data_IF_826677876828
#
_entry.id   IF_826677876828
#
_cell.length_a   1.000
_cell.length_b   1.000
_cell.length_c   1.000
_cell.angle_alpha   90.00
_cell.angle_beta   90.00
_cell.angle_gamma   90.00
#
_symmetry.space_group_name_H-M   'P 1'
#
loop_
_entity.id
_entity.type
_entity.pdbx_description
1 polymer ?
#
# COMPACT_ATOMS: atom_id res chain seq x y z
N UNK A 1 4.14 -25.04 22.51
CA UNK A 1 5.04 -23.79 23.00
C UNK A 1 3.81 -23.16 23.74
N UNK A 2 4.13 -23.22 25.10
CA UNK A 2 3.40 -22.60 26.05
C UNK A 2 3.31 -20.99 25.94
N UNK A 3 1.96 -20.86 25.17
CA UNK A 3 1.22 -19.45 25.05
C UNK A 3 0.97 -18.79 26.56
N UNK A 4 1.40 -17.80 26.71
CA UNK A 4 1.06 -17.42 28.25
C UNK A 4 0.32 -16.07 27.86
N UNK A 5 -0.71 -15.61 28.78
CA UNK A 5 -1.23 -14.03 28.66
C UNK A 5 -1.25 -13.73 30.31
N UNK A 6 -0.60 -12.54 30.08
CA UNK A 6 -0.79 -11.69 31.91
C UNK A 6 -1.47 -10.44 31.28
N UNK A 7 -2.95 -10.31 32.52
CA UNK A 7 -3.51 -9.23 32.10
C UNK A 7 -3.88 -8.70 33.62
N UNK A 8 -4.66 -7.49 33.72
CA UNK A 8 -5.10 -7.05 35.33
C UNK A 8 -6.36 -6.77 35.18
N UNK A 9 -7.45 -7.60 35.73
CA UNK A 9 -8.93 -7.51 35.49
C UNK A 9 -9.30 -7.11 36.54
N UNK A 10 -10.81 -6.50 36.63
CA UNK A 10 -11.38 -6.33 38.23
C UNK A 10 -12.77 -7.15 38.31
N UNK A 11 -12.14 -7.25 39.57
CA UNK A 11 -13.61 -8.39 39.92
C UNK A 11 -15.05 -7.95 40.34
N UNK A 12 -15.78 -7.84 40.18
CA UNK A 12 -17.41 -7.45 39.88
C UNK A 12 -17.67 -7.75 41.33
N UNK A 13 -17.59 -8.43 42.25
CA UNK A 13 -17.92 -9.04 43.56
C UNK A 13 -17.13 -8.36 44.33
N UNK A 14 -16.08 -7.70 44.75
CA UNK A 14 -15.57 -6.83 45.72
C UNK A 14 -14.92 -5.38 45.04
N UNK A 15 -14.85 -5.24 43.75
CA UNK A 15 -14.15 -4.25 42.70
C UNK A 15 -12.73 -4.06 43.28
N UNK A 16 -11.82 -5.33 43.59
CA UNK A 16 -10.82 -5.90 43.76
C UNK A 16 -9.96 -5.77 41.96
N UNK A 17 -8.77 -5.49 42.25
CA UNK A 17 -8.02 -5.88 40.96
C UNK A 17 -7.34 -7.01 41.05
N UNK A 18 -7.20 -7.65 40.36
CA UNK A 18 -6.51 -8.69 40.26
C UNK A 18 -5.70 -9.35 38.99
N UNK A 19 -4.39 -9.86 39.50
CA UNK A 19 -3.82 -10.12 37.94
C UNK A 19 -4.17 -11.43 37.57
N UNK A 20 -4.61 -12.07 36.18
CA UNK A 20 -4.98 -13.22 35.59
C UNK A 20 -3.26 -13.76 35.13
N UNK A 21 -2.76 -14.53 35.43
CA UNK A 21 -1.75 -15.23 34.28
C UNK A 21 -2.62 -16.65 33.80
N UNK A 22 -2.15 -16.80 32.41
CA UNK A 22 -2.85 -17.94 32.00
C UNK A 22 -2.08 -18.74 31.12
N UNK A 23 -1.81 -19.53 31.32
CA UNK A 23 -0.88 -21.18 30.00
C UNK A 23 -2.09 -21.63 29.16
N UNK A 24 -2.11 -21.40 28.06
CA UNK A 24 -2.79 -22.02 27.02
C UNK A 24 -1.94 -23.09 26.35
N UNK A 25 -2.68 -24.21 26.71
CA UNK A 25 -2.05 -25.68 25.80
C UNK A 25 -3.09 -26.36 24.81
N UNK A 26 -2.98 -27.07 23.78
CA UNK A 26 -3.84 -27.18 22.65
C UNK A 26 -4.90 -27.77 23.31
N UNK A 27 -5.23 -28.35 24.80
CA UNK A 27 -6.04 -29.32 24.96
C UNK A 27 -7.00 -28.82 26.14
N UNK A 28 -6.08 -27.60 26.77
CA UNK A 28 -6.62 -27.01 27.85
C UNK A 28 -6.11 -25.82 27.96
N UNK A 29 -6.28 -25.20 29.41
CA UNK A 29 -5.77 -24.19 29.85
C UNK A 29 -5.64 -23.98 31.47
N UNK A 30 -4.38 -23.31 31.99
CA UNK A 30 -4.34 -23.07 33.44
C UNK A 30 -4.33 -21.46 33.49
N UNK A 31 -5.13 -21.38 34.82
CA UNK A 31 -5.20 -20.08 35.16
C UNK A 31 -4.14 -20.12 36.54
N UNK A 32 -3.74 -18.91 36.59
CA UNK A 32 -3.00 -18.51 38.03
C UNK A 32 -3.41 -16.79 38.61
N UNK A 33 -4.68 -16.86 39.31
CA UNK A 33 -5.32 -15.92 39.41
C UNK A 33 -4.40 -15.06 41.14
N UNK A 34 -3.25 -13.93 40.73
CA UNK A 34 -2.99 -12.90 41.98
C UNK A 34 -3.90 -11.74 42.40
N UNK A 35 -4.30 -11.94 43.81
CA UNK A 35 -4.47 -10.81 44.43
C UNK A 35 -3.51 -10.31 45.40
N UNK A 36 -3.64 -8.98 45.60
CA UNK A 36 -2.73 -8.15 46.52
C UNK A 36 -3.12 -8.84 48.43
N UNK A 37 -1.76 -9.48 49.15
CA UNK A 37 -2.41 -9.77 50.14
C UNK A 37 -2.92 -10.99 50.64
N UNK A 38 -2.72 -11.56 49.88
CA UNK A 38 -3.59 -13.19 49.47
C UNK A 38 -2.85 -14.43 48.78
N UNK A 39 -3.30 -15.51 49.39
CA UNK A 39 -2.69 -16.46 48.47
C UNK A 39 -3.17 -16.96 47.04
N UNK A 40 -2.39 -17.15 46.10
CA UNK A 40 -2.74 -17.14 44.78
C UNK A 40 -3.45 -18.02 44.51
N UNK A 41 -4.31 -18.33 43.46
CA UNK A 41 -5.41 -18.84 43.28
C UNK A 41 -5.21 -19.82 41.78
N UNK A 42 -5.27 -21.09 41.95
CA UNK A 42 -4.95 -21.87 40.36
C UNK A 42 -6.20 -22.50 40.25
N UNK A 43 -6.35 -22.83 38.58
CA UNK A 43 -7.90 -23.21 38.64
C UNK A 43 -6.94 -23.61 37.05
N UNK A 44 -8.16 -24.98 36.26
CA UNK A 44 -7.52 -25.15 34.82
C UNK A 44 -9.21 -25.56 34.43
N UNK A 45 -9.10 -25.58 32.97
CA UNK A 45 -10.27 -26.15 32.01
C UNK A 45 -10.05 -26.69 30.69
N UNK A 46 -9.91 -27.63 30.79
CA UNK A 46 -10.18 -28.61 29.62
C UNK A 46 -11.00 -28.09 28.46
N UNK A 47 -11.04 -28.60 27.40
CA UNK A 47 -11.78 -28.28 26.33
C UNK A 47 -12.72 -29.56 25.81
N UNK A 48 -13.11 -30.60 26.75
CA UNK A 48 -14.20 -31.10 27.28
C UNK A 48 -14.83 -30.36 28.35
N UNK A 49 -14.50 -29.60 29.03
CA UNK A 49 -15.08 -29.19 29.80
C UNK A 49 -15.73 -27.91 29.37
N UNK A 50 -15.06 -27.49 28.73
CA UNK A 50 -15.48 -26.20 27.76
C UNK A 50 -17.06 -26.19 26.72
N UNK A 51 -17.16 -27.73 26.61
CA UNK A 51 -18.73 -28.34 25.78
C UNK A 51 -19.65 -28.22 26.08
N UNK A 52 -19.83 -27.99 27.35
CA UNK A 52 -21.40 -27.44 28.03
C UNK A 52 -21.52 -25.77 27.99
N UNK A 53 -20.26 -25.27 27.25
CA UNK A 53 -20.75 -23.88 27.63
C UNK A 53 -20.35 -23.49 25.99
N UNK A 54 -19.81 -24.23 25.36
CA UNK A 54 -20.12 -24.36 23.54
C UNK A 54 -21.48 -24.75 23.21
N UNK A 55 -22.50 -25.49 24.00
CA UNK A 55 -23.68 -25.56 23.49
C UNK A 55 -24.60 -25.02 23.56
N UNK A 56 -24.36 -24.33 25.01
CA UNK A 56 -25.14 -23.18 25.48
C UNK A 56 -24.98 -21.89 24.55
N UNK A 57 -23.52 -21.63 24.39
CA UNK A 57 -23.80 -20.52 22.82
C UNK A 57 -23.65 -20.54 21.78
N UNK A 58 -23.89 -21.51 21.26
CA UNK A 58 -24.15 -22.04 19.79
C UNK A 58 -22.94 -21.44 19.09
N UNK A 59 -21.72 -21.63 19.77
CA UNK A 59 -20.65 -21.28 19.09
C UNK A 59 -19.61 -22.67 18.79
N UNK A 60 -18.66 -22.47 17.80
CA UNK A 60 -17.71 -23.18 17.56
C UNK A 60 -16.23 -23.01 18.67
N UNK A 61 -15.65 -24.24 19.27
CA UNK A 61 -14.34 -24.11 19.73
C UNK A 61 -13.52 -22.91 19.39
N UNK A 62 -12.84 -22.88 18.19
CA UNK A 62 -12.06 -21.90 18.25
C UNK A 62 -12.47 -20.68 17.98
N UNK A 63 -13.92 -20.13 17.69
CA UNK A 63 -14.25 -19.17 18.02
C UNK A 63 -14.64 -18.61 19.72
N UNK A 64 -14.80 -19.65 20.38
CA UNK A 64 -15.12 -19.36 21.65
C UNK A 64 -13.97 -19.63 22.65
N UNK A 65 -12.70 -19.90 22.19
CA UNK A 65 -11.16 -19.93 22.81
C UNK A 65 -10.78 -18.27 22.19
N UNK A 66 -10.74 -18.45 21.13
CA UNK A 66 -10.63 -16.50 20.62
C UNK A 66 -11.31 -15.72 21.28
N UNK A 67 -12.11 -15.77 21.72
CA UNK A 67 -13.48 -15.07 22.50
C UNK A 67 -12.63 -14.79 23.80
N UNK A 68 -12.60 -15.86 24.51
CA UNK A 68 -11.57 -16.49 25.83
C UNK A 68 -10.23 -15.66 25.83
N UNK A 69 -9.82 -15.78 24.67
CA UNK A 69 -8.05 -14.85 25.04
C UNK A 69 -8.44 -13.87 24.79
N UNK A 70 -9.32 -13.26 23.93
CA UNK A 70 -9.67 -11.68 23.95
C UNK A 70 -10.04 -11.31 25.28
N UNK A 71 -11.11 -11.69 26.18
CA UNK A 71 -11.32 -11.50 27.63
C UNK A 71 -9.77 -11.26 28.26
N UNK A 72 -9.66 -12.59 28.58
CA UNK A 72 -8.62 -12.40 29.42
C UNK A 72 -7.01 -11.63 28.93
N UNK A 73 -7.42 -11.04 27.75
CA UNK A 73 -6.22 -10.01 27.49
C UNK A 73 -6.58 -8.93 28.19
N UNK A 74 -7.83 -8.46 29.18
CA UNK A 74 -8.15 -6.78 29.27
C UNK A 74 -8.57 -5.76 28.54
N UNK A 75 -8.93 -5.83 27.47
CA UNK A 75 -9.49 -4.97 26.61
C UNK A 75 -10.74 -5.08 26.49
N UNK A 76 -11.56 -5.98 26.41
CA UNK A 76 -12.74 -6.76 26.09
C UNK A 76 -13.32 -5.87 26.97
N UNK A 77 -14.07 -4.44 27.19
CA UNK A 77 -15.16 -3.77 28.04
C UNK A 77 -16.58 -4.50 28.67
N UNK A 78 -16.93 -5.30 27.44
CA UNK A 78 -18.49 -6.22 27.30
C UNK A 78 -18.61 -7.33 28.36
N UNK A 79 -17.20 -7.81 28.72
CA UNK A 79 -17.35 -8.94 30.12
C UNK A 79 -16.78 -8.70 30.89
N UNK A 80 -17.16 -9.39 32.06
CA UNK A 80 -17.32 -8.93 33.32
C UNK A 80 -17.01 -10.21 34.32
N UNK A 81 -15.53 -10.12 34.91
CA UNK A 81 -15.30 -11.01 35.78
C UNK A 81 -16.16 -11.12 37.10
N UNK A 82 -16.09 -12.35 37.53
CA UNK A 82 -16.75 -12.55 39.01
C UNK A 82 -15.55 -13.70 39.51
N UNK A 83 -15.04 -13.46 40.92
CA UNK A 83 -14.16 -14.26 42.08
C UNK A 83 -15.02 -14.33 43.04
N UNK A 84 -15.66 -15.05 43.55
CA UNK A 84 -16.65 -15.26 44.65
C UNK A 84 -16.23 -17.06 45.37
N UNK A 85 -15.89 -17.33 46.46
CA UNK A 85 -16.10 -18.52 47.33
C UNK A 85 -14.40 -19.03 46.01
N UNK A 86 -14.41 -20.12 45.75
CA UNK A 86 -13.78 -21.37 44.92
C UNK A 86 -14.08 -21.24 43.15
N UNK A 87 -14.66 -20.49 42.97
CA UNK A 87 -14.84 -19.78 41.92
C UNK A 87 -14.49 -19.47 40.90
N UNK A 88 -14.28 -18.88 39.51
CA UNK A 88 -14.05 -17.71 38.49
C UNK A 88 -14.70 -17.89 37.73
N UNK A 89 -15.70 -17.04 37.33
CA UNK A 89 -16.90 -17.12 36.06
C UNK A 89 -16.40 -15.75 34.98
N UNK A 90 -16.76 -15.87 34.09
CA UNK A 90 -16.86 -14.50 33.05
C UNK A 90 -18.00 -14.81 32.08
N UNK A 91 -18.51 -13.83 32.60
CA UNK A 91 -20.02 -13.20 32.28
C UNK A 91 -20.04 -12.22 30.80
N UNK A 92 -20.49 -12.23 30.10
CA UNK A 92 -20.94 -10.97 28.85
C UNK A 92 -21.98 -10.72 29.04
N UNK A 93 -21.74 -9.15 28.97
CA UNK A 93 -23.05 -7.90 29.55
C UNK A 93 -23.60 -8.71 31.07
N UNK A 94 -23.36 -9.23 31.63
CA UNK A 94 -23.82 -9.61 33.29
C UNK A 94 -24.92 -11.09 32.85
N UNK A 95 -25.02 -11.00 31.85
CA UNK A 95 -26.58 -12.01 31.59
C UNK A 95 -25.47 -13.55 30.93
N UNK A 96 -24.99 -13.31 30.26
CA UNK A 96 -24.52 -14.62 29.34
C UNK A 96 -23.32 -14.85 29.98
N UNK A 97 -23.06 -16.60 30.52
CA UNK A 97 -21.85 -16.49 31.37
C UNK A 97 -21.32 -17.49 30.31
N UNK A 98 -20.12 -17.19 29.96
CA UNK A 98 -19.41 -17.67 28.89
C UNK A 98 -18.14 -18.77 29.39
N UNK A 99 -18.17 -18.88 30.62
CA UNK A 99 -17.24 -19.76 31.35
C UNK A 99 -17.08 -19.78 32.56
N UNK A 100 -16.58 -20.57 33.39
CA UNK A 100 -16.35 -21.04 34.85
C UNK A 100 -15.40 -22.06 35.19
N UNK A 101 -14.76 -21.38 36.24
CA UNK A 101 -13.28 -22.84 36.48
C UNK A 101 -13.37 -22.60 38.38
N UNK A 102 -13.57 -23.65 38.76
CA UNK A 102 -13.12 -23.69 39.98
C UNK A 102 -11.32 -23.63 39.96
N UNK A 103 -11.07 -22.79 41.42
CA UNK A 103 -10.24 -22.51 41.78
C UNK A 103 -9.42 -22.90 42.96
N UNK A 104 -8.47 -23.31 43.12
CA UNK A 104 -7.45 -23.34 44.15
C UNK A 104 -6.87 -23.00 44.95
N UNK A 105 -6.49 -22.55 46.38
CA UNK A 105 -5.33 -22.18 46.41
C UNK A 105 -3.60 -22.30 46.25
N UNK A 106 -3.15 -21.77 46.08
CA UNK A 106 -1.47 -22.42 45.02
C UNK A 106 -0.64 -22.51 46.38
N UNK A 107 -0.60 -23.87 47.13
CA UNK A 107 0.14 -23.64 48.67
C UNK A 107 1.64 -24.01 47.89
N UNK A 108 2.11 -24.43 46.94
CA UNK A 108 3.36 -24.84 46.83
C UNK A 108 3.90 -23.00 45.73
N UNK A 109 4.70 -22.51 46.46
CA UNK A 109 5.30 -21.32 46.55
C UNK A 109 6.47 -21.67 45.65
N UNK A 110 6.99 -22.60 44.92
CA UNK A 110 8.16 -23.01 43.73
C UNK A 110 7.63 -23.06 42.80
N UNK A 111 6.05 -23.11 42.55
CA UNK A 111 5.36 -23.03 40.54
C UNK A 111 5.13 -21.72 40.93
N UNK A 112 5.08 -20.70 41.57
CA UNK A 112 4.99 -18.95 41.64
C UNK A 112 6.57 -18.85 41.62
N UNK A 113 7.42 -19.35 42.32
CA UNK A 113 8.92 -19.12 41.87
C UNK A 113 9.10 -19.45 40.94
N UNK A 114 8.90 -20.35 39.71
CA UNK A 114 9.66 -21.05 38.67
C UNK A 114 8.46 -19.84 37.11
N UNK A 115 7.48 -19.59 37.61
CA UNK A 115 6.65 -18.97 36.77
C UNK A 115 7.04 -17.30 36.50
N UNK A 116 7.16 -16.70 38.31
CA UNK A 116 7.88 -15.41 38.30
C UNK A 116 9.58 -15.54 37.70
N UNK A 117 10.17 -16.72 37.99
CA UNK A 117 11.62 -16.68 36.85
C UNK A 117 11.49 -16.59 35.24
N UNK A 118 10.80 -17.58 34.75
CA UNK A 118 10.28 -17.07 33.47
C UNK A 118 9.58 -16.09 32.77
N UNK A 119 8.56 -15.25 33.84
CA UNK A 119 8.43 -13.85 33.85
C UNK A 119 9.30 -13.16 33.09
N UNK A 120 10.37 -13.18 34.40
CA UNK A 120 11.73 -12.51 33.98
C UNK A 120 12.28 -13.18 32.65
N UNK A 121 12.92 -13.88 32.61
CA UNK A 121 13.34 -14.22 31.84
C UNK A 121 12.39 -13.94 30.20
N UNK A 122 11.76 -14.31 29.89
CA UNK A 122 10.89 -13.23 28.78
C UNK A 122 11.02 -11.71 29.11
N UNK A 123 11.02 -11.04 29.72
CA UNK A 123 11.03 -10.03 29.76
C UNK A 123 12.42 -9.53 29.69
N UNK A 124 13.48 -10.01 30.19
CA UNK A 124 14.96 -9.82 29.49
C UNK A 124 15.20 -9.96 28.15
N UNK A 125 14.34 -10.87 27.46
CA UNK A 125 14.67 -11.36 25.87
C UNK A 125 13.75 -10.41 25.23
N UNK A 126 13.00 -9.42 25.90
CA UNK A 126 11.90 -8.37 25.45
C UNK A 126 12.69 -7.07 25.18
N UNK A 127 13.68 -7.30 26.58
CA UNK A 127 14.31 -5.83 26.44
C UNK A 127 15.50 -5.67 25.28
N UNK A 128 16.10 -7.05 25.52
CA UNK A 128 16.90 -7.24 24.62
C UNK A 128 16.79 -7.16 23.23
N UNK A 129 15.32 -7.88 22.88
CA UNK A 129 14.44 -7.03 21.36
C UNK A 129 14.84 -5.75 21.14
N UNK A 130 13.96 -5.33 22.12
CA UNK A 130 14.00 -3.54 22.02
C UNK A 130 15.18 -3.15 21.56
N UNK A 131 15.84 -3.22 22.57
CA UNK A 131 17.40 -2.72 22.49
C UNK A 131 18.03 -2.53 20.77
N UNK A 132 17.78 -3.86 20.62
CA UNK A 132 18.32 -4.41 19.09
C UNK A 132 17.49 -3.59 17.64
N UNK A 133 15.79 -3.36 18.21
CA UNK A 133 15.51 -3.09 17.38
C UNK A 133 14.77 -1.39 16.95
N UNK A 134 15.95 -1.03 18.16
CA UNK A 134 16.33 0.55 18.70
C UNK A 134 17.47 1.16 17.72
N UNK A 135 18.91 0.30 17.86
CA UNK A 135 19.86 0.15 17.06
C UNK A 135 19.55 0.05 15.26
N UNK A 136 18.79 -0.98 15.12
CA UNK A 136 18.24 -1.26 13.45
C UNK A 136 17.31 0.13 13.46
N UNK A 137 16.67 0.24 13.87
CA UNK A 137 15.80 1.56 13.30
C UNK A 137 16.53 2.73 13.71
N UNK A 138 17.83 3.41 14.54
CA UNK A 138 18.51 4.16 14.14
C UNK A 138 19.68 4.06 12.65
N UNK A 139 20.23 2.97 12.40
CA UNK A 139 20.73 2.68 11.34
C UNK A 139 19.81 2.56 9.98
N UNK A 140 18.92 2.50 10.24
CA UNK A 140 17.74 2.82 8.88
C UNK A 140 18.00 3.92 8.76
N UNK A 141 17.24 5.02 9.67
CA UNK A 141 17.48 6.41 9.68
C UNK A 141 18.35 6.88 9.18
N UNK A 142 19.94 6.48 9.59
CA UNK A 142 20.79 7.05 9.48
C UNK A 142 21.00 7.15 7.74
N UNK A 143 21.03 5.88 7.22
CA UNK A 143 21.33 5.46 6.03
C UNK A 143 19.85 6.20 5.31
N UNK A 144 18.87 6.55 5.26
CA UNK A 144 17.83 7.13 4.77
C UNK A 144 17.99 8.67 4.55
N UNK A 145 18.44 9.10 5.72
CA UNK A 145 18.87 10.49 5.59
C UNK A 145 19.99 10.74 4.51
N UNK A 146 21.18 9.74 5.00
CA UNK A 146 22.38 10.15 3.77
C UNK A 146 21.39 9.79 1.76
N UNK A 147 20.91 8.13 1.62
CA UNK A 147 20.49 8.20 0.77
C UNK A 147 19.31 9.72 -0.08
N UNK A 148 18.42 10.62 0.68
CA UNK A 148 18.10 11.56 0.62
C UNK A 148 19.26 12.46 -0.34
N UNK A 149 20.05 12.90 0.92
CA UNK A 149 21.16 13.87 0.87
C UNK A 149 22.17 13.35 -1.04
N UNK A 150 22.00 12.00 -0.48
CA UNK A 150 22.65 11.86 -2.18
C UNK A 150 21.76 11.63 -3.36
N UNK A 151 21.00 11.48 -3.35
CA UNK A 151 19.73 11.95 -4.22
C UNK A 151 19.79 13.79 -4.72
N UNK A 152 19.22 14.09 -3.74
CA UNK A 152 19.72 15.84 -3.76
C UNK A 152 20.80 16.30 -4.20
N UNK A 153 21.97 15.67 -4.32
CA UNK A 153 23.12 16.22 -5.03
C UNK A 153 23.21 15.93 -6.63
N UNK A 154 23.09 14.41 -6.49
CA UNK A 154 22.72 13.98 -7.81
C UNK A 154 21.38 14.74 -8.80
N UNK A 155 20.77 15.42 -8.31
CA UNK A 155 19.32 16.34 -8.73
C UNK A 155 20.00 17.45 -8.89
N UNK A 156 20.91 18.25 -8.17
CA UNK A 156 21.36 19.44 -8.44
C UNK A 156 22.60 19.22 -9.55
N UNK A 157 23.20 18.31 -9.49
CA UNK A 157 24.63 18.29 -10.74
C UNK A 157 23.53 17.81 -12.09
N UNK A 158 22.76 16.73 -12.07
CA UNK A 158 21.78 16.85 -13.16
C UNK A 158 21.43 18.28 -13.87
N UNK A 159 20.77 18.61 -13.12
CA UNK A 159 20.35 20.27 -13.03
C UNK A 159 21.52 21.22 -13.29
N UNK A 160 22.58 21.06 -13.35
CA UNK A 160 23.73 21.87 -13.89
C UNK A 160 24.28 21.35 -15.13
N UNK A 161 24.05 19.93 -15.25
CA UNK A 161 24.44 19.44 -16.57
C UNK A 161 23.43 19.79 -17.47
N UNK A 162 22.45 20.02 -17.54
CA UNK A 162 21.25 20.37 -18.00
C UNK A 162 20.92 21.89 -18.54
N UNK A 163 21.41 22.91 -17.76
CA UNK A 163 21.26 24.35 -17.94
C UNK A 163 22.89 24.39 -19.18
N UNK A 164 23.93 23.69 -18.33
CA UNK A 164 25.23 23.90 -19.52
C UNK A 164 24.91 22.99 -20.81
N UNK A 165 24.03 22.39 -20.96
CA UNK A 165 23.95 21.50 -22.24
C UNK A 165 23.17 22.58 -23.24
N UNK A 166 22.21 22.74 -22.36
CA UNK A 166 21.08 23.63 -23.05
C UNK A 166 21.95 25.16 -23.25
N UNK A 167 22.70 25.33 -22.78
CA UNK A 167 23.45 26.80 -22.88
C UNK A 167 24.37 26.79 -24.06
N UNK A 168 25.01 25.48 -24.24
CA UNK A 168 25.79 24.86 -25.23
C UNK A 168 25.01 24.77 -26.82
N UNK A 169 23.88 24.04 -27.00
CA UNK A 169 22.82 23.98 -27.74
C UNK A 169 22.43 25.48 -28.07
N UNK A 170 22.21 26.15 -27.47
CA UNK A 170 21.35 27.42 -28.27
C UNK A 170 22.49 28.37 -28.64
N UNK A 171 24.20 28.69 -27.82
CA UNK A 171 25.00 29.16 -28.88
C UNK A 171 25.19 28.80 -29.88
N UNK A 172 24.98 27.18 -30.24
CA UNK A 172 25.27 26.40 -31.45
C UNK A 172 24.64 27.18 -32.41
N UNK A 173 22.71 27.14 -31.93
CA UNK A 173 21.72 27.42 -33.18
C UNK A 173 22.04 28.68 -33.36
N UNK A 174 22.25 29.45 -31.92
CA UNK A 174 22.70 30.44 -32.81
C UNK A 174 23.40 30.90 -33.89
N UNK A 175 24.48 30.45 -33.80
CA UNK A 175 25.85 30.50 -34.70
C UNK A 175 25.00 29.93 -36.34
N UNK A 176 24.38 29.03 -35.85
CA UNK A 176 23.99 28.46 -37.47
C UNK A 176 22.71 29.21 -38.22
N UNK A 177 21.65 30.30 -37.09
CA UNK A 177 20.89 31.18 -37.63
C UNK A 177 21.45 32.10 -37.84
N UNK A 178 22.56 32.61 -37.69
CA UNK A 178 23.47 33.63 -38.09
C UNK A 178 24.38 33.28 -39.60
N UNK A 179 24.61 31.96 -39.96
CA UNK A 179 24.99 31.87 -40.75
C UNK A 179 24.40 31.31 -41.94
N UNK A 180 22.67 31.43 -41.91
CA UNK A 180 22.19 31.22 -42.66
C UNK A 180 21.44 32.32 -42.78
N UNK A 181 21.42 33.71 -42.01
CA UNK A 181 20.87 34.55 -42.58
C UNK A 181 21.82 35.35 -43.63
N UNK A 182 23.25 35.21 -43.29
CA UNK A 182 24.22 35.90 -43.80
C UNK A 182 24.14 35.18 -45.21
N UNK A 183 24.03 33.68 -45.45
CA UNK A 183 23.89 33.14 -47.05
C UNK A 183 22.51 33.93 -47.08
N UNK A 184 21.38 33.65 -46.86
CA UNK A 184 19.96 34.56 -47.44
C UNK A 184 20.23 36.14 -47.65
N UNK A 185 21.06 36.96 -47.04
CA UNK A 185 21.20 37.95 -47.56
C UNK A 185 22.46 37.90 -48.62
N UNK A 186 23.35 36.99 -49.15
CA UNK A 186 23.99 36.64 -50.55
C UNK A 186 23.30 36.48 -51.51
N UNK A 187 22.27 35.64 -51.15
CA UNK A 187 21.48 35.00 -52.47
C UNK A 187 20.56 36.17 -52.97
N UNK A 188 20.12 36.99 -51.94
CA UNK A 188 18.83 38.00 -52.21
C UNK A 188 19.67 38.95 -52.35
N UNK A 189 20.54 39.31 -51.85
CA UNK A 189 21.55 40.67 -53.31
C UNK A 189 21.64 40.30 -54.31
N UNK A 190 22.72 38.77 -54.51
CA UNK A 190 22.88 38.53 -55.82
C UNK A 190 21.39 38.93 -56.80
N UNK A 191 20.82 38.35 -56.17
CA UNK A 191 19.01 38.55 -56.97
C UNK A 191 19.14 39.58 -57.43
N UNK A 192 18.96 40.61 -56.49
CA UNK A 192 18.80 42.10 -57.23
C UNK A 192 19.67 42.97 -58.31
N UNK A 193 20.84 42.07 -58.24
CA UNK A 193 22.11 42.81 -59.16
C UNK A 193 21.40 42.19 -60.25
N UNK A 194 21.31 41.10 -60.27
CA UNK A 194 20.81 40.00 -61.67
C UNK A 194 19.15 40.90 -62.30
N UNK A 195 18.69 41.68 -61.43
CA UNK A 195 17.36 42.04 -61.73
C UNK A 195 17.23 43.59 -62.14
N UNK A 196 18.58 43.78 -62.35
CA UNK A 196 18.52 45.59 -62.18
C UNK A 196 19.42 45.82 -63.87
N UNK A 197 19.36 44.48 -64.86
CA UNK A 197 19.85 44.88 -65.93
C UNK A 197 19.23 44.68 -67.53
N UNK A 198 17.80 43.38 -67.27
CA UNK A 198 16.98 42.93 -68.10
C UNK A 198 15.78 43.31 -67.09
N UNK A 199 14.68 43.77 -67.80
CA UNK A 199 13.30 44.08 -67.91
C UNK A 199 12.42 45.18 -68.31
N UNK A 200 13.06 44.81 -70.01
CA UNK A 200 12.37 45.91 -70.59
C UNK A 200 12.01 44.82 -71.93
N UNK A 201 10.93 44.97 -72.61
CA UNK A 201 10.15 44.33 -73.59
C UNK A 201 10.36 42.90 -73.48
N UNK A 202 9.02 41.86 -73.70
CA UNK A 202 7.75 42.11 -74.12
C UNK A 202 7.30 41.19 -75.33
N UNK A 203 6.14 40.30 -74.70
CA UNK A 203 4.96 39.81 -75.31
C UNK A 203 5.22 37.99 -75.97
N UNK A 204 4.13 37.55 -76.55
CA UNK A 204 4.10 36.29 -77.04
C UNK A 204 4.26 35.03 -76.42
N UNK A 205 2.63 34.83 -75.65
CA UNK A 205 2.37 33.40 -76.38
C UNK A 205 2.83 32.29 -77.36
N UNK A 206 2.07 30.93 -76.51
CA UNK A 206 1.73 29.58 -77.57
C UNK A 206 2.87 28.90 -77.81
N UNK A 207 2.00 27.52 -76.83
CA UNK A 207 2.10 26.20 -77.25
C UNK A 207 3.44 25.29 -77.89
N UNK A 208 3.17 23.82 -77.36
CA UNK A 208 4.20 22.53 -76.55
C UNK A 208 3.80 21.69 -76.06
N UNK A 209 2.57 21.11 -76.86
CA UNK A 209 2.57 19.63 -76.48
C UNK A 209 2.97 18.43 -76.07
N UNK A 210 2.68 17.63 -74.94
CA UNK A 210 2.75 16.26 -74.57
C UNK A 210 3.48 15.80 -73.64
N UNK A 211 2.78 14.48 -72.36
CA UNK A 211 0.84 14.18 -72.99
C UNK A 211 1.30 13.02 -71.93
N UNK A 212 -0.26 13.72 -71.06
CA UNK A 212 -0.44 11.76 -70.43
C UNK A 212 0.46 12.10 -68.84
N UNK A 213 -0.23 11.31 -67.58
CA UNK A 213 -1.99 10.72 -67.36
C UNK A 213 -1.87 11.22 -65.82
N UNK A 214 -3.47 10.94 -65.24
CA UNK A 214 -4.98 11.25 -65.98
C UNK A 214 -5.67 11.75 -64.76
N UNK A 215 -7.14 12.15 -65.00
CA UNK A 215 -8.07 12.73 -64.40
C UNK A 215 -9.44 11.85 -64.66
N UNK A 216 -9.92 11.42 -63.61
CA UNK A 216 -11.85 11.54 -63.81
C UNK A 216 -11.95 12.80 -62.61
N UNK A 217 -12.81 13.99 -62.35
CA UNK A 217 -14.16 13.77 -62.63
C UNK A 217 -15.42 13.06 -61.37
N UNK A 218 -16.14 13.98 -60.62
CA UNK A 218 -17.13 15.03 -61.57
C UNK A 218 -17.74 15.56 -60.01
N UNK A 219 -18.40 16.78 -60.79
CA UNK A 219 -19.23 17.94 -60.29
C UNK A 219 -19.16 19.26 -59.05
N UNK A 220 -20.00 20.06 -59.42
CA UNK A 220 -19.89 21.18 -58.84
C UNK A 220 -21.70 21.32 -58.36
N UNK A 221 -21.59 22.02 -56.97
CA UNK A 221 -22.91 23.22 -56.77
C UNK A 221 -22.47 23.89 -55.59
N UNK A 222 -22.38 25.25 -55.67
CA UNK A 222 -23.04 26.09 -54.21
C UNK A 222 -23.90 25.95 -53.09
N UNK A 223 -23.77 26.38 -52.20
CA UNK A 223 -23.65 27.17 -51.09
C UNK A 223 -24.03 27.12 -49.31
N UNK A 224 -23.39 27.99 -49.00
CA UNK A 224 -23.46 29.18 -48.81
C UNK A 224 -23.18 29.83 -47.17
N UNK A 225 -22.97 31.26 -46.77
CA UNK A 225 -22.87 31.93 -45.64
C UNK A 225 -22.11 31.51 -44.19
N UNK A 226 -21.50 32.49 -43.77
CA UNK A 226 -21.25 33.06 -42.24
C UNK A 226 -21.04 32.51 -41.26
N UNK A 227 -19.52 33.38 -40.81
CA UNK A 227 -19.38 33.14 -39.47
C UNK A 227 -19.37 32.46 -38.09
N UNK A 228 -18.26 32.09 -37.38
CA UNK A 228 -18.54 32.83 -35.92
C UNK A 228 -16.88 31.91 -35.81
N UNK A 229 -16.61 32.49 -34.43
CA UNK A 229 -15.06 32.39 -33.99
C UNK A 229 -14.63 31.39 -32.81
N UNK A 230 -12.99 31.37 -32.60
CA UNK A 230 -12.87 29.99 -31.93
C UNK A 230 -13.22 29.87 -30.45
N UNK A 231 -13.01 28.61 -30.27
CA UNK A 231 -12.67 28.22 -28.32
C UNK A 231 -11.51 27.49 -28.63
N UNK A 232 -10.64 27.52 -27.08
CA UNK A 232 -9.12 27.13 -27.02
C UNK A 232 -9.98 25.73 -26.17
N UNK A 233 -9.18 24.41 -26.27
CA UNK A 233 -9.33 23.26 -25.21
C UNK A 233 -8.02 23.39 -24.20
N UNK A 234 -8.21 23.22 -23.24
CA UNK A 234 -6.70 22.95 -22.47
C UNK A 234 -6.61 21.37 -22.31
N UNK A 235 -5.48 20.91 -22.71
CA UNK A 235 -5.24 19.46 -23.06
C UNK A 235 -4.55 18.85 -21.06
N UNK A 236 -5.33 18.09 -20.75
CA UNK A 236 -5.15 17.21 -19.52
C UNK A 236 -4.33 16.34 -19.94
N UNK A 237 -3.05 16.16 -19.40
CA UNK A 237 -1.95 14.75 -19.68
C UNK A 237 -2.06 13.80 -18.52
N UNK A 238 -3.11 12.40 -19.12
CA UNK A 238 -2.75 11.41 -18.13
C UNK A 238 -2.11 10.56 -18.23
N UNK A 239 -1.64 10.21 -17.43
CA UNK A 239 -0.59 9.44 -17.30
C UNK A 239 -0.90 7.82 -17.20
N UNK A 240 0.08 6.87 -18.29
CA UNK A 240 -0.21 5.80 -18.92
C UNK A 240 1.37 5.03 -18.10
N UNK A 241 1.07 4.04 -17.50
CA UNK A 241 1.94 2.94 -16.89
C UNK A 241 1.73 1.60 -17.73
N UNK A 242 3.06 1.45 -18.74
CA UNK A 242 3.18 0.66 -19.02
C UNK A 242 4.73 -0.02 -18.96
N UNK A 243 4.53 -0.90 -18.81
CA UNK A 243 5.98 -2.11 -18.68
C UNK A 243 5.92 -2.69 -19.78
N UNK A 244 7.57 -2.47 -20.28
CA UNK A 244 8.22 -2.76 -21.44
C UNK A 244 8.71 -4.43 -21.73
N UNK A 245 8.60 -5.24 -22.02
CA UNK A 245 9.18 -6.41 -21.96
C UNK A 245 9.24 -6.38 -23.37
N UNK A 246 11.01 -6.67 -24.33
CA UNK A 246 10.97 -6.55 -25.20
C UNK A 246 11.85 -7.81 -26.37
N UNK A 247 11.43 -8.48 -27.28
CA UNK A 247 11.78 -9.43 -28.88
C UNK A 247 13.19 -9.20 -29.09
N UNK A 248 13.82 -9.37 -29.86
CA UNK A 248 14.05 -10.89 -29.91
C UNK A 248 15.34 -10.60 -31.28
N UNK A 249 15.59 -11.59 -31.85
CA UNK A 249 15.53 -12.66 -32.40
C UNK A 249 16.45 -13.41 -33.57
N UNK A 250 16.67 -15.08 -33.44
CA UNK A 250 17.32 -15.63 -34.44
C UNK A 250 17.14 -17.19 -34.28
N UNK A 251 17.06 -17.87 -35.41
CA UNK A 251 16.28 -19.16 -35.22
C UNK A 251 17.21 -20.86 -35.94
N UNK A 252 16.84 -21.56 -35.76
CA UNK A 252 17.48 -23.02 -36.44
C UNK A 252 18.25 -23.87 -36.07
N UNK A 253 18.11 -25.16 -36.01
CA UNK A 253 17.48 -26.21 -36.57
C UNK A 253 17.14 -27.11 -35.45
N UNK A 254 16.32 -28.28 -35.34
CA UNK A 254 15.90 -29.37 -34.74
C UNK A 254 16.33 -30.68 -34.59
N UNK A 255 16.20 -31.12 -33.47
CA UNK A 255 16.50 -32.80 -33.01
C UNK A 255 15.33 -33.08 -32.13
N UNK A 256 15.11 -34.65 -32.51
CA UNK A 256 14.55 -35.51 -31.78
C UNK A 256 13.56 -35.77 -30.54
N UNK A 257 12.31 -35.88 -31.03
CA UNK A 257 11.77 -37.35 -30.18
C UNK A 257 11.83 -36.62 -28.41
N UNK A 258 10.33 -36.23 -28.29
CA UNK A 258 9.58 -37.45 -27.99
C UNK A 258 7.93 -37.28 -27.94
N UNK A 259 7.27 -38.45 -27.66
CA UNK A 259 5.73 -38.02 -27.57
C UNK A 259 4.81 -38.18 -26.41
N UNK A 260 4.06 -37.92 -25.83
CA UNK A 260 3.09 -38.25 -25.07
C UNK A 260 1.65 -37.46 -25.21
N UNK A 261 0.63 -38.08 -25.14
CA UNK A 261 -0.82 -37.06 -25.38
C UNK A 261 -1.44 -36.82 -24.33
N UNK A 262 -2.26 -35.41 -24.48
CA UNK A 262 -3.19 -34.82 -24.12
C UNK A 262 -4.46 -36.09 -23.44
N UNK A 263 -4.72 -35.39 -21.86
CA UNK A 263 -6.37 -35.15 -21.75
C UNK A 263 -6.19 -33.71 -21.17
N UNK A 264 -7.60 -33.39 -21.74
CA UNK A 264 -8.09 -31.74 -21.15
C UNK A 264 -9.86 -32.20 -20.20
N UNK A 265 -9.52 -31.50 -18.99
CA UNK A 265 -10.90 -30.93 -19.07
C UNK A 265 -11.09 -29.81 -18.29
N UNK A 266 -11.64 -28.86 -18.52
CA UNK A 266 -11.87 -27.23 -17.99
C UNK A 266 -12.30 -27.16 -16.55
N UNK A 267 -11.61 -26.24 -15.92
CA UNK A 267 -12.46 -24.67 -14.97
C UNK A 267 -12.69 -24.93 -13.53
N UNK A 268 -13.09 -24.12 -13.07
CA UNK A 268 -12.99 -22.76 -12.98
C UNK A 268 -12.85 -21.95 -11.60
N UNK A 269 -12.12 -20.93 -11.90
CA UNK A 269 -11.36 -19.62 -11.21
C UNK A 269 -12.52 -18.69 -10.49
N UNK A 270 -13.25 -18.54 -9.66
CA UNK A 270 -13.79 -16.90 -9.37
C UNK A 270 -13.65 -16.38 -8.17
N UNK A 271 -12.88 -15.30 -8.19
CA UNK A 271 -12.49 -14.28 -7.19
C UNK A 271 -13.28 -13.51 -7.08
N UNK A 272 -13.76 -13.08 -5.69
CA UNK A 272 -14.49 -11.29 -5.88
C UNK A 272 -13.82 -10.76 -5.03
N UNK A 273 -13.76 -9.17 -4.81
CA UNK A 273 -13.27 -8.16 -4.51
C UNK A 273 -13.21 -8.10 -3.26
N UNK A 274 -12.05 -7.37 -2.45
CA UNK A 274 -12.23 -6.65 -0.98
C UNK A 274 -13.50 -5.42 -1.61
N UNK A 275 -14.30 -4.79 -0.46
CA UNK A 275 -15.34 -3.61 -0.38
C UNK A 275 -14.24 -2.91 0.73
N UNK A 276 -14.20 -2.00 0.38
CA UNK A 276 -13.78 -0.56 1.63
C UNK A 276 -14.90 0.00 1.47
N UNK A 277 -15.08 0.68 3.27
CA UNK A 277 -15.81 1.29 3.37
C UNK A 277 -15.70 3.40 3.53
N UNK A 278 -16.87 3.70 2.93
CA UNK A 278 -16.72 5.26 2.35
C UNK A 278 -16.56 6.24 3.53
N UNK A 279 -15.66 6.90 3.17
CA UNK A 279 -15.46 8.24 4.19
C UNK A 279 -16.74 9.13 3.70
N UNK A 280 -17.46 10.53 4.26
CA UNK A 280 -18.09 11.24 4.51
C UNK A 280 -16.82 12.64 4.42
N UNK A 281 -16.71 13.11 3.70
CA UNK A 281 -16.37 14.79 4.16
C UNK A 281 -17.85 15.65 4.22
N UNK A 282 -18.06 16.33 5.55
CA UNK A 282 -17.51 17.78 5.50
C UNK A 282 -18.76 18.51 4.90
N UNK A 283 -19.62 19.25 6.05
CA UNK A 283 -20.24 20.13 5.69
C UNK A 283 -19.82 21.12 7.07
N UNK A 284 -18.99 22.11 7.08
CA UNK A 284 -19.17 22.81 8.08
C UNK A 284 -18.68 24.71 7.58
N UNK A 285 -19.74 25.34 7.19
CA UNK A 285 -19.07 26.72 7.06
C UNK A 285 -19.20 27.82 7.88
N UNK A 286 -18.37 29.09 7.57
CA UNK A 286 -17.90 29.77 8.38
C UNK A 286 -18.37 30.50 9.33
N UNK A 287 -18.23 30.85 10.27
CA UNK A 287 -18.25 32.71 11.35
C UNK A 287 -16.87 32.46 12.15
N UNK A 288 -16.20 33.07 12.13
CA UNK A 288 -14.65 33.25 12.84
C UNK A 288 -14.46 35.18 12.89
N UNK A 289 -15.24 35.89 12.69
CA UNK A 289 -15.03 37.60 12.94
C UNK A 289 -16.42 38.42 13.72
N UNK A 290 -15.97 37.64 14.99
CA UNK A 290 -16.81 38.72 16.17
C UNK A 290 -15.83 39.80 16.47
N UNK A 291 -16.32 41.07 16.23
CA UNK A 291 -15.92 42.26 16.82
C UNK A 291 -16.72 43.53 17.02
#
# INVERSE_FOLDING_TARGET
MINVSVSQLVNQVDNGQFTLYVEWEDTYFKIILLRSCTVPLKGEMHTESASYFLEQLEEPLETYLEKTKQAFSGKNTDIQFFLQDDTFTWKQQNILTRGEITVHPLSNVLIVSDTLKELLERYQDCQERIVTLEKENECLNKTNGKLITDVETMIDMKNKMEKDLYGKFLLLLNTKKERIRELQKIIDGNKQVTKSAYDETTDDESEGSNGGSKKTCDTKKRKNEQKTEPKSSKRNFKRRTNSFSSDSTSPEPSTSKDERVLRSTDARHTIQPKQLPNTPEEESEEDLFSQ
#
